data_IF_378233912691
#
_entry.id   IF_378233912691
#
_cell.length_a   1.000
_cell.length_b   1.000
_cell.length_c   1.000
_cell.angle_alpha   90.00
_cell.angle_beta   90.00
_cell.angle_gamma   90.00
#
_symmetry.space_group_name_H-M   'P 1'
#
loop_
_entity.id
_entity.type
_entity.pdbx_description
1 polymer ?
#
# COMPACT_ATOMS: atom_id res chain seq x y z
N UNK A 1 -16.60 -11.08 -20.80
CA UNK A 1 -15.82 -11.95 -20.24
C UNK A 1 -15.63 -10.70 -18.79
N UNK A 2 -15.99 -11.20 -17.29
CA UNK A 2 -15.50 -10.39 -16.55
C UNK A 2 -14.48 -10.81 -16.15
N UNK A 3 -13.01 -10.10 -16.48
CA UNK A 3 -11.92 -10.99 -15.72
C UNK A 3 -12.05 -10.80 -14.48
N UNK A 4 -10.68 -11.22 -13.89
CA UNK A 4 -10.78 -11.79 -12.19
C UNK A 4 -10.39 -10.36 -11.78
N UNK A 5 -11.15 -9.54 -10.91
CA UNK A 5 -10.33 -8.15 -10.30
C UNK A 5 -8.79 -8.92 -9.74
N UNK A 6 -7.66 -8.01 -10.02
CA UNK A 6 -6.14 -7.76 -8.73
C UNK A 6 -7.04 -7.41 -7.33
N UNK A 7 -6.14 -8.68 -6.59
CA UNK A 7 -6.06 -8.60 -5.16
C UNK A 7 -5.38 -7.63 -5.12
N UNK A 8 -5.53 -6.65 -3.90
CA UNK A 8 -4.57 -5.44 -3.46
C UNK A 8 -4.38 -5.87 -2.27
N UNK A 9 -3.18 -5.48 -1.71
CA UNK A 9 -2.90 -5.58 -0.03
C UNK A 9 -2.08 -4.23 -0.47
N UNK A 10 -3.03 -3.00 0.73
CA UNK A 10 -2.05 -2.13 1.11
C UNK A 10 -1.58 -1.53 1.80
N UNK A 11 -0.11 -1.14 2.40
CA UNK A 11 0.53 -1.00 2.87
C UNK A 11 1.06 0.36 3.71
N UNK A 12 0.91 0.95 4.67
CA UNK A 12 1.21 2.37 4.91
C UNK A 12 2.72 2.70 5.13
N UNK A 13 2.99 3.68 5.51
CA UNK A 13 4.15 4.28 5.80
C UNK A 13 5.69 3.58 4.83
N UNK A 14 5.44 3.77 3.48
CA UNK A 14 5.67 2.76 1.98
C UNK A 14 7.03 3.85 1.97
N UNK A 15 8.10 4.15 2.99
CA UNK A 15 9.31 4.39 2.89
C UNK A 15 10.18 3.41 2.18
N UNK A 16 11.57 3.58 1.59
CA UNK A 16 12.67 2.90 1.14
C UNK A 16 12.86 1.04 2.10
N UNK A 17 12.34 1.47 3.19
CA UNK A 17 12.47 0.51 4.08
C UNK A 17 11.79 -0.60 3.76
N UNK A 18 10.69 -0.05 4.04
CA UNK A 18 9.59 -0.82 3.56
C UNK A 18 9.32 -1.29 2.24
N UNK A 19 9.58 -0.71 1.48
CA UNK A 19 9.88 -1.18 0.22
C UNK A 19 11.04 -2.29 -0.36
N UNK A 20 11.96 -2.58 0.39
CA UNK A 20 12.74 -3.87 0.53
C UNK A 20 12.69 -5.00 1.27
N UNK A 21 12.11 -4.32 2.50
CA UNK A 21 11.04 -5.61 2.95
C UNK A 21 9.89 -6.42 2.03
N UNK A 22 9.22 -5.24 1.73
CA UNK A 22 7.85 -5.78 0.57
C UNK A 22 8.48 -6.57 -0.64
N UNK A 23 8.98 -6.05 -1.00
CA UNK A 23 10.20 -6.69 -2.35
C UNK A 23 10.67 -8.00 -2.15
N UNK A 24 11.29 -8.54 -1.40
CA UNK A 24 11.42 -9.49 -0.13
C UNK A 24 10.90 -10.45 -0.52
N UNK A 25 9.99 -10.45 0.70
CA UNK A 25 8.42 -11.10 1.18
C UNK A 25 7.52 -11.39 -0.27
N UNK A 26 7.31 -10.41 -1.33
CA UNK A 26 6.61 -10.95 -2.38
C UNK A 26 7.31 -11.89 -3.41
N UNK A 27 8.33 -11.74 -2.76
CA UNK A 27 9.07 -12.96 -3.93
C UNK A 27 8.97 -14.75 -3.20
N UNK A 28 8.33 -14.08 -2.26
CA UNK A 28 8.25 -15.75 -1.48
C UNK A 28 6.89 -15.73 -1.81
N UNK A 29 5.92 -15.04 -1.68
CA UNK A 29 4.12 -15.75 -2.16
C UNK A 29 4.00 -15.15 -3.19
N UNK A 30 5.01 -14.60 -4.40
CA UNK A 30 4.69 -14.98 -5.38
C UNK A 30 3.59 -13.71 -5.67
N UNK A 31 3.96 -12.32 -5.40
CA UNK A 31 3.13 -11.34 -5.16
C UNK A 31 3.88 -10.66 -6.38
N UNK A 32 3.55 -9.22 -6.51
CA UNK A 32 3.75 -7.85 -7.49
C UNK A 32 3.48 -6.78 -6.80
N UNK A 33 4.64 -6.31 -6.08
CA UNK A 33 5.12 -4.85 -5.45
C UNK A 33 5.30 -3.76 -6.47
N UNK A 34 4.30 -3.13 -6.32
CA UNK A 34 4.16 -1.65 -7.45
C UNK A 34 5.59 -0.88 -6.47
N UNK A 35 6.73 -1.30 -7.02
CA UNK A 35 7.57 -0.09 -5.99
C UNK A 35 7.62 0.80 -6.41
N UNK A 36 7.18 1.65 -7.89
CA UNK A 36 7.07 3.01 -8.12
C UNK A 36 5.92 3.93 -7.55
N UNK A 37 5.08 3.17 -6.35
CA UNK A 37 4.49 3.68 -5.32
C UNK A 37 5.21 3.95 -4.16
N UNK A 38 6.30 3.65 -3.84
CA UNK A 38 6.88 3.87 -2.38
C UNK A 38 7.59 5.49 -3.06
N UNK A 39 7.80 5.48 -1.20
CA UNK A 39 8.08 7.33 -1.09
C UNK A 39 7.19 8.06 0.10
N UNK A 40 7.99 8.79 0.24
CA UNK A 40 7.45 9.68 1.30
C UNK A 40 7.81 11.36 1.15
N UNK A 41 6.73 12.08 1.08
CA UNK A 41 5.49 11.22 0.59
C UNK A 41 5.15 10.65 -1.08
N UNK A 42 3.86 9.54 -0.50
CA UNK A 42 3.83 8.56 -2.11
C UNK A 42 3.58 9.61 -3.23
N UNK A 43 4.35 9.51 -4.03
CA UNK A 43 4.62 10.36 -5.75
C UNK A 43 3.39 10.09 -6.61
N UNK A 44 2.89 9.38 -6.46
CA UNK A 44 2.06 8.92 -7.46
C UNK A 44 0.41 9.40 -7.07
N UNK A 45 -0.25 9.63 -7.81
CA UNK A 45 -2.10 9.71 -7.75
C UNK A 45 -2.70 8.26 -7.54
N UNK A 46 -3.67 8.24 -6.90
CA UNK A 46 -4.72 6.99 -6.34
C UNK A 46 -4.94 6.04 -7.74
N UNK A 47 -5.36 7.00 -8.19
CA UNK A 47 -5.71 6.78 -10.30
C UNK A 47 -5.02 6.26 -11.14
N UNK A 48 -3.14 6.58 -11.03
CA UNK A 48 -2.15 6.36 -11.74
C UNK A 48 -1.78 4.86 -10.95
N UNK A 49 -1.86 4.65 -9.54
CA UNK A 49 -1.56 3.60 -9.04
C UNK A 49 -2.80 2.46 -9.47
N UNK A 50 -4.18 2.75 -9.42
CA UNK A 50 -4.99 1.74 -9.85
C UNK A 50 -4.35 1.17 -11.41
N UNK A 51 -4.13 1.91 -12.12
CA UNK A 51 -3.41 1.47 -13.46
C UNK A 51 -2.42 0.78 -13.76
N UNK A 52 -1.33 1.12 -12.78
CA UNK A 52 -0.13 0.07 -12.40
C UNK A 52 -1.15 -1.25 -11.95
N UNK A 53 -1.58 -1.41 -11.21
CA UNK A 53 -2.62 -2.40 -10.50
C UNK A 53 -3.22 -3.20 -11.46
N UNK A 54 -3.40 -2.93 -12.45
CA UNK A 54 -4.17 -3.51 -14.09
C UNK A 54 -3.17 -3.79 -14.53
N UNK A 55 -1.98 -3.02 -14.80
CA UNK A 55 -1.05 -3.97 -15.53
C UNK A 55 -0.22 -4.85 -14.83
N UNK A 56 0.09 -5.42 -14.03
CA UNK A 56 0.55 -6.31 -12.90
C UNK A 56 0.53 -7.14 -13.33
N UNK A 57 1.66 -8.09 -13.76
CA UNK A 57 1.51 -9.38 -14.02
C UNK A 57 1.38 -10.54 -13.25
N UNK A 58 1.47 -10.31 -11.74
CA UNK A 58 1.30 -11.19 -10.58
C UNK A 58 0.22 -10.33 -9.52
N UNK A 59 -0.45 -11.83 -9.26
CA UNK A 59 -1.69 -11.22 -8.01
C UNK A 59 -0.99 -12.30 -6.95
N UNK A 60 -1.19 -11.65 -5.89
CA UNK A 60 -1.81 -10.27 -5.55
C UNK A 60 -0.67 -9.22 -5.36
N UNK A 61 -1.38 -7.72 -5.48
CA UNK A 61 -0.44 -6.68 -5.97
C UNK A 61 -0.03 -5.97 -4.54
N UNK A 62 0.88 -5.78 -4.35
CA UNK A 62 0.94 -4.86 -2.88
C UNK A 62 1.25 -3.26 -3.62
N UNK A 63 0.67 -2.24 -2.72
CA UNK A 63 0.75 -1.15 -2.89
C UNK A 63 1.36 -0.37 -1.16
N UNK A 64 2.11 0.53 -1.76
CA UNK A 64 2.44 1.16 -0.76
C UNK A 64 1.47 2.90 -0.54
N UNK A 65 1.60 3.51 0.50
CA UNK A 65 0.86 4.63 0.61
C UNK A 65 1.71 5.40 1.99
N UNK A 66 1.97 6.07 1.67
CA UNK A 66 2.89 7.53 2.54
C UNK A 66 2.06 8.87 2.40
N UNK A 67 1.99 9.74 4.03
CA UNK A 67 1.40 11.14 3.69
C UNK A 67 2.23 11.99 4.05
N UNK A 68 3.62 11.68 4.66
CA UNK A 68 4.37 12.27 5.32
C UNK A 68 4.40 13.20 6.76
N UNK A 69 3.27 12.02 7.06
CA UNK A 69 2.49 12.48 8.69
C UNK A 69 1.58 13.76 8.74
N UNK A 70 1.42 14.13 7.17
CA UNK A 70 0.43 15.31 6.83
C UNK A 70 -0.74 15.35 8.10
N UNK A 71 -1.61 15.70 8.88
CA UNK A 71 -2.36 16.27 9.28
C UNK A 71 -3.68 16.48 8.62
N UNK A 72 -4.74 15.46 8.75
CA UNK A 72 -5.69 15.65 7.62
C UNK A 72 -5.79 14.00 6.66
N UNK A 73 -6.66 14.65 5.87
CA UNK A 73 -7.06 13.66 4.56
C UNK A 73 -5.57 13.86 4.06
N UNK A 74 -4.47 13.74 4.02
CA UNK A 74 -3.29 14.00 3.09
C UNK A 74 -3.70 12.94 1.64
N UNK A 75 -2.45 13.30 0.86
CA UNK A 75 -2.17 12.16 -0.04
C UNK A 75 -2.15 10.89 0.17
N UNK A 76 -1.81 10.54 0.84
CA UNK A 76 -2.19 8.94 1.07
C UNK A 76 -3.45 8.29 1.52
N UNK A 77 -4.11 9.07 2.39
CA UNK A 77 -5.74 9.13 2.28
C UNK A 77 -5.97 8.70 1.04
N UNK A 78 -6.16 9.81 0.75
CA UNK A 78 -7.05 10.19 -0.65
C UNK A 78 -6.92 9.15 -1.89
N UNK A 79 -5.20 8.80 -1.87
CA UNK A 79 -5.02 7.50 -2.81
C UNK A 79 -5.81 6.40 -1.77
N UNK A 80 -5.80 5.85 -0.94
CA UNK A 80 -6.44 4.92 0.18
C UNK A 80 -7.64 4.81 -0.55
N UNK A 81 -8.60 5.68 -0.53
CA UNK A 81 -9.66 5.97 -0.54
C UNK A 81 -10.03 5.48 -2.53
N UNK A 82 -9.02 6.11 -3.20
CA UNK A 82 -9.31 5.86 -4.60
C UNK A 82 -9.46 4.47 -4.55
N UNK A 83 -8.17 3.74 -4.02
CA UNK A 83 -8.34 2.31 -4.49
C UNK A 83 -9.20 1.65 -3.50
N UNK A 84 -9.61 2.19 -2.48
CA UNK A 84 -10.72 0.97 -2.03
C UNK A 84 -12.46 1.25 -2.35
N UNK A 85 -12.18 2.28 -3.06
CA UNK A 85 -13.56 2.57 -3.76
C UNK A 85 -13.69 2.24 -5.66
N UNK A 86 -12.50 1.87 -5.93
CA UNK A 86 -12.37 1.35 -7.65
C UNK A 86 -12.60 -0.73 -7.33
N UNK A 87 -13.92 -0.48 -8.19
CA UNK A 87 -14.50 -1.51 -8.52
C UNK A 87 -13.90 -2.42 -9.83
N UNK A 88 -12.61 -2.13 -10.10
CA UNK A 88 -11.58 -2.75 -10.97
C UNK A 88 -10.84 -3.79 -10.14
N UNK A 89 -10.28 -3.20 -8.96
CA UNK A 89 -9.88 -4.08 -8.18
C UNK A 89 -10.16 -4.80 -7.04
N UNK A 90 -10.20 -4.99 -5.98
CA UNK A 90 -10.37 -5.83 -5.17
C UNK A 90 -9.44 -6.02 -3.54
N UNK A 91 -9.41 -4.88 -2.75
CA UNK A 91 -8.74 -4.32 -1.64
C UNK A 91 -9.21 -5.75 -0.57
N UNK A 92 -7.54 -6.76 -0.66
CA UNK A 92 -8.07 -7.89 0.13
C UNK A 92 -7.63 -8.13 1.80
N UNK A 93 -6.81 -6.56 2.30
CA UNK A 93 -6.28 -6.37 3.46
C UNK A 93 -5.43 -4.84 3.32
N UNK A 94 -5.17 -4.12 4.32
CA UNK A 94 -4.49 -3.34 5.01
C UNK A 94 -3.18 -3.33 6.06
N UNK A 95 -1.82 -3.49 5.47
CA UNK A 95 -1.05 -3.54 6.62
C UNK A 95 -0.53 -1.85 6.93
N UNK A 96 -1.31 -1.85 8.14
CA UNK A 96 -0.70 -0.65 9.00
C UNK A 96 0.97 -0.50 9.32
N UNK A 97 1.60 0.19 9.04
CA UNK A 97 3.03 0.18 9.33
C UNK A 97 3.03 1.38 10.45
N UNK A 98 3.58 1.44 11.27
CA UNK A 98 4.31 2.16 12.26
C UNK A 98 5.60 2.15 12.51
N UNK A 99 6.37 2.83 11.28
CA UNK A 99 8.12 2.56 11.44
C UNK A 99 8.75 4.09 12.16
N UNK A 100 9.53 3.97 12.70
CA UNK A 100 10.55 4.94 13.45
C UNK A 100 9.97 6.30 14.21
N UNK A 101 8.94 6.01 14.82
CA UNK A 101 7.91 7.03 15.31
C UNK A 101 8.38 7.44 16.51
N UNK A 102 9.38 9.09 16.38
CA UNK A 102 9.53 9.43 17.65
C UNK A 102 8.56 10.26 17.74
N UNK A 103 8.48 9.83 20.15
CA UNK A 103 7.51 10.90 20.82
C UNK A 103 6.03 10.64 20.26
N UNK A 104 5.77 9.70 20.21
CA UNK A 104 4.43 9.14 19.94
C UNK A 104 4.56 7.92 21.26
N UNK A 105 3.15 8.34 21.92
CA UNK A 105 2.97 7.00 22.76
C UNK A 105 2.17 5.99 21.81
N UNK A 106 2.74 4.80 21.46
CA UNK A 106 2.09 4.51 20.86
C UNK A 106 0.30 3.60 20.95
N UNK A 107 -0.02 2.76 20.26
CA UNK A 107 -1.18 1.97 20.48
C UNK A 107 -0.72 0.94 21.30
N UNK A 108 -1.78 0.32 22.57
CA UNK A 108 -2.11 -0.82 23.08
C UNK A 108 -1.97 -1.99 22.19
N UNK A 109 -1.09 -2.90 21.83
CA UNK A 109 -1.47 -3.92 21.14
C UNK A 109 -1.98 -5.00 22.11
N UNK A 110 -3.09 -5.48 20.89
CA UNK A 110 -3.57 -6.55 22.04
C UNK A 110 -3.38 -8.06 21.31
N UNK A 111 -2.68 -7.85 20.16
CA UNK A 111 -1.60 -9.27 20.07
C UNK A 111 -1.16 -8.86 18.83
N UNK A 112 0.44 -9.42 19.10
CA UNK A 112 1.48 -9.47 18.43
C UNK A 112 1.89 -10.61 18.36
N UNK A 113 2.44 -11.01 16.71
CA UNK A 113 2.92 -12.38 15.94
C UNK A 113 4.79 -12.53 16.39
#
# INVERSE_FOLDING_TARGET
MQGKRPRVILVTDGDEIAQRALEKAAKIIRARVISRSAGNPTPLAGTEIVELILLAAHDPVIVMLDDNGTWGQGPGEQALRILVEDQRIRVIGVLAVASNTRYVRGVAVGFSL
#
